data_IF_650154723499
#
_entry.id   IF_650154723499
#
_cell.length_a   1.000
_cell.length_b   1.000
_cell.length_c   1.000
_cell.angle_alpha   90.00
_cell.angle_beta   90.00
_cell.angle_gamma   90.00
#
_symmetry.space_group_name_H-M   'P 1'
#
loop_
_entity.id
_entity.type
_entity.pdbx_description
1 polymer ?
#
# COMPACT_ATOMS: atom_id res chain seq x y z
N UNK A 1 -22.59 -10.45 8.72
CA UNK A 1 -21.83 -9.92 9.04
C UNK A 1 -21.94 -8.47 9.12
N UNK A 2 -22.40 -7.63 9.27
CA UNK A 2 -22.06 -5.96 8.94
C UNK A 2 -21.02 -5.31 9.75
N UNK A 3 -20.10 -4.58 8.67
CA UNK A 3 -18.61 -4.30 8.90
C UNK A 3 -19.11 -3.18 9.60
N UNK A 4 -18.73 -2.41 10.58
CA UNK A 4 -18.53 -1.61 11.32
C UNK A 4 -18.05 0.00 10.16
N UNK A 5 -18.77 0.66 9.64
CA UNK A 5 -18.16 1.79 8.62
C UNK A 5 -16.81 1.83 9.14
N UNK A 6 -16.32 2.64 10.27
CA UNK A 6 -14.88 2.95 10.46
C UNK A 6 -14.53 1.49 9.98
N UNK A 7 -14.48 0.46 10.34
CA UNK A 7 -13.16 -0.27 9.74
C UNK A 7 -13.71 -0.60 8.25
N UNK A 8 -14.64 -0.36 7.76
CA UNK A 8 -14.50 -0.36 6.23
C UNK A 8 -14.11 0.87 5.82
N UNK A 9 -13.87 1.36 6.49
CA UNK A 9 -12.89 2.90 5.58
C UNK A 9 -11.37 2.85 6.18
N UNK A 10 -10.88 2.33 6.98
CA UNK A 10 -9.63 1.68 7.53
C UNK A 10 -9.18 1.09 6.39
N UNK A 11 -9.92 -0.88 6.76
CA UNK A 11 -9.81 -1.34 5.18
C UNK A 11 -9.56 -0.76 4.09
N UNK A 12 -10.12 0.21 3.41
CA UNK A 12 -10.37 1.27 2.12
C UNK A 12 -9.26 1.58 1.64
N UNK A 13 -8.58 2.56 3.05
CA UNK A 13 -7.58 3.01 3.17
C UNK A 13 -6.06 2.37 3.45
N UNK A 14 -6.08 1.17 3.88
CA UNK A 14 -5.18 0.24 3.92
C UNK A 14 -5.02 -0.11 2.21
N UNK A 15 -5.99 -0.68 1.44
CA UNK A 15 -6.00 -1.50 0.51
C UNK A 15 -5.85 -0.90 -0.55
N UNK A 16 -6.50 0.91 -0.42
CA UNK A 16 -5.68 1.66 -1.19
C UNK A 16 -4.03 1.75 -1.58
N UNK A 17 -3.73 2.04 -0.52
CA UNK A 17 -1.61 2.06 0.07
C UNK A 17 -1.27 0.48 -0.88
N UNK A 18 -2.27 -0.31 -0.52
CA UNK A 18 -1.16 -1.66 -0.93
C UNK A 18 -1.36 -1.28 -2.52
N UNK A 19 -2.11 -1.42 -2.66
CA UNK A 19 -2.67 -1.26 -4.93
C UNK A 19 -1.62 0.24 -5.13
N UNK A 20 -1.35 1.30 -4.63
CA UNK A 20 -0.74 2.37 -4.81
C UNK A 20 1.10 2.19 -5.30
N UNK A 21 1.48 1.17 -4.09
CA UNK A 21 2.68 0.68 -3.82
C UNK A 21 2.67 -0.44 -5.55
N UNK A 22 1.69 -1.09 -5.38
CA UNK A 22 1.76 -2.46 -5.62
C UNK A 22 1.98 -2.00 -7.14
N UNK A 23 1.61 -0.63 -8.19
CA UNK A 23 1.53 -0.47 -9.38
C UNK A 23 2.37 -0.15 -10.08
N UNK A 24 3.41 0.66 -9.32
CA UNK A 24 4.68 1.01 -9.35
C UNK A 24 6.06 0.38 -9.87
N UNK A 25 6.31 0.11 -10.44
CA UNK A 25 7.61 -0.98 -10.30
C UNK A 25 9.03 -0.77 -9.49
N UNK A 26 8.99 0.55 -9.28
CA UNK A 26 10.08 1.01 -8.34
C UNK A 26 9.91 1.03 -6.96
N UNK A 27 8.36 1.67 -6.67
CA UNK A 27 7.62 1.93 -5.46
C UNK A 27 7.91 0.39 -4.79
N UNK A 28 7.11 -0.64 -5.48
CA UNK A 28 6.81 -1.91 -5.31
C UNK A 28 8.23 -2.60 -4.80
N UNK A 29 9.23 -2.40 -5.89
CA UNK A 29 10.45 -3.12 -5.34
C UNK A 29 11.38 -2.33 -4.27
N UNK A 30 11.47 -1.22 -4.24
CA UNK A 30 11.93 -0.59 -2.85
C UNK A 30 11.12 -0.87 -1.74
N UNK A 31 9.54 -1.23 -1.35
CA UNK A 31 8.94 -1.60 -0.73
C UNK A 31 9.41 -2.93 -0.09
N UNK A 32 8.97 -3.51 -1.08
CA UNK A 32 9.55 -5.29 -0.97
C UNK A 32 11.26 -5.03 -0.06
N UNK A 33 12.18 -4.85 -0.47
CA UNK A 33 13.36 -4.25 0.17
C UNK A 33 13.00 -3.99 1.28
N UNK A 34 12.64 -2.81 1.56
CA UNK A 34 12.84 -2.18 2.92
C UNK A 34 11.87 -3.13 4.35
N UNK A 35 10.68 -3.60 3.70
CA UNK A 35 10.29 -4.94 4.77
C UNK A 35 11.29 -6.13 4.71
N UNK A 36 11.44 -6.53 3.89
CA UNK A 36 12.99 -7.74 3.87
C UNK A 36 14.34 -7.42 5.16
N UNK A 37 14.31 -5.97 4.76
CA UNK A 37 15.47 -5.81 5.78
C UNK A 37 14.99 -5.28 7.01
N UNK A 38 13.82 -4.81 7.14
CA UNK A 38 13.34 -4.83 8.92
C UNK A 38 12.98 -6.08 9.43
N UNK A 39 12.43 -7.05 8.56
CA UNK A 39 12.21 -8.35 9.24
C UNK A 39 13.41 -8.69 9.27
N UNK A 40 14.68 -8.86 8.46
CA UNK A 40 16.09 -9.39 8.62
C UNK A 40 16.71 -8.66 9.76
N UNK A 41 16.32 -7.90 9.97
CA UNK A 41 16.78 -7.32 11.53
C UNK A 41 16.21 -7.68 12.72
N UNK A 42 15.27 -8.14 12.69
CA UNK A 42 14.83 -8.85 13.82
C UNK A 42 13.90 -7.81 14.52
N UNK A 43 13.33 -6.70 13.67
CA UNK A 43 12.70 -5.16 14.55
C UNK A 43 13.92 -4.21 15.32
N UNK A 44 15.28 -4.49 15.02
CA UNK A 44 16.35 -3.62 15.12
C UNK A 44 16.20 -2.46 14.43
N UNK A 45 15.71 -2.33 14.02
CA UNK A 45 15.40 -1.12 12.99
C UNK A 45 13.83 -0.82 13.37
N UNK A 46 14.12 0.48 13.26
CA UNK A 46 12.25 1.19 13.04
C UNK A 46 10.84 0.71 11.94
N UNK A 47 9.75 0.52 12.15
CA UNK A 47 8.85 0.33 10.95
C UNK A 47 8.93 1.11 10.16
N UNK A 48 9.28 0.41 8.67
CA UNK A 48 8.86 1.11 7.99
C UNK A 48 7.89 2.19 7.48
N UNK A 49 7.77 3.65 7.10
CA UNK A 49 6.80 4.63 6.49
C UNK A 49 6.64 4.31 5.11
N UNK A 50 5.72 4.94 4.72
CA UNK A 50 5.69 4.97 3.28
C UNK A 50 5.30 6.12 2.92
N UNK A 51 5.34 7.36 2.24
CA UNK A 51 4.57 8.51 1.50
C UNK A 51 4.71 8.39 -0.08
N UNK A 52 2.95 8.50 -0.34
CA UNK A 52 2.12 8.25 -1.57
C UNK A 52 1.93 9.58 -1.74
N UNK A 53 2.38 9.71 -3.35
CA UNK A 53 1.67 10.40 -3.85
C UNK A 53 0.70 10.44 -4.81
N UNK A 54 -0.52 10.99 -4.57
CA UNK A 54 -1.63 10.22 -5.46
C UNK A 54 -1.52 11.51 -6.47
N UNK A 55 -1.63 11.33 -7.63
CA UNK A 55 -1.76 12.35 -8.85
C UNK A 55 -2.96 12.35 -9.57
N UNK A 56 -3.33 13.34 -10.65
CA UNK A 56 -4.13 13.55 -11.54
C UNK A 56 -4.19 12.92 -12.80
N UNK A 57 -4.63 13.08 -13.64
CA UNK A 57 -4.43 12.30 -15.29
C UNK A 57 -3.22 13.59 -15.74
N UNK A 58 -3.04 14.93 -15.05
CA UNK A 58 -2.45 16.29 -15.48
C UNK A 58 -1.09 16.14 -15.45
N UNK A 59 -0.96 15.22 -13.91
CA UNK A 59 0.59 14.62 -13.39
C UNK A 59 0.47 15.94 -11.92
N UNK A 60 -0.76 16.45 -11.68
CA UNK A 60 -0.46 17.03 -10.28
C UNK A 60 -0.83 16.79 -8.85
N UNK A 61 -0.09 16.45 -8.00
CA UNK A 61 -0.49 16.02 -6.82
C UNK A 61 -1.58 16.66 -6.34
N UNK A 62 -3.10 15.59 -6.51
CA UNK A 62 -4.27 15.81 -5.38
C UNK A 62 -4.22 15.49 -4.28
N UNK A 63 -3.33 14.62 -3.40
CA UNK A 63 -3.60 13.79 -2.20
C UNK A 63 -1.78 13.42 -1.95
N UNK A 64 -1.48 12.95 -0.48
CA UNK A 64 -0.85 13.12 -0.06
C UNK A 64 -1.06 11.71 0.90
N UNK A 65 -0.93 10.63 1.19
CA UNK A 65 -0.83 9.65 2.02
C UNK A 65 0.53 9.07 2.54
N UNK A 66 0.36 9.33 4.34
CA UNK A 66 1.21 8.97 4.84
C UNK A 66 0.54 7.27 5.50
N UNK A 67 1.46 6.83 4.70
CA UNK A 67 1.17 5.23 5.59
C UNK A 67 2.32 4.61 6.33
N UNK A 68 1.76 4.34 7.57
CA UNK A 68 2.51 4.35 9.23
C UNK A 68 2.45 3.22 9.46
N UNK A 69 2.70 1.67 8.71
CA UNK A 69 1.86 0.10 8.95
C UNK A 69 2.85 -0.25 10.43
N UNK A 70 1.81 -0.74 11.21
CA UNK A 70 1.80 -1.63 12.05
C UNK A 70 2.52 -3.12 11.42
N UNK A 71 3.02 -4.05 12.18
CA UNK A 71 4.05 -5.64 11.82
C UNK A 71 2.99 -6.27 11.09
N UNK A 72 1.53 -6.01 11.49
CA UNK A 72 0.40 -6.96 10.95
C UNK A 72 0.10 -6.58 9.24
N UNK A 73 0.18 -4.98 9.18
CA UNK A 73 0.27 -4.73 8.03
C UNK A 73 0.74 -4.53 7.36
N UNK A 74 2.49 -4.56 7.54
CA UNK A 74 3.45 -4.96 6.84
C UNK A 74 3.60 -6.63 6.21
N UNK A 75 3.12 -7.75 7.43
CA UNK A 75 3.27 -8.62 6.65
C UNK A 75 2.09 -8.88 5.41
N UNK A 76 0.90 -8.39 5.83
CA UNK A 76 0.02 -8.41 5.03
C UNK A 76 0.32 -7.30 3.03
N UNK A 77 0.99 -6.70 3.73
CA UNK A 77 1.56 -5.98 2.57
C UNK A 77 2.54 -6.18 1.81
N UNK A 78 3.54 -7.46 2.53
CA UNK A 78 4.54 -8.08 1.68
C UNK A 78 4.21 -9.45 1.01
N UNK A 79 3.09 -9.78 1.82
CA UNK A 79 1.97 -11.02 1.04
C UNK A 79 1.22 -10.38 -0.30
N UNK A 80 0.78 -9.26 -0.19
CA UNK A 80 0.08 -8.61 -1.77
C UNK A 80 1.04 -8.33 -2.85
N UNK A 81 2.42 -7.52 -2.47
CA UNK A 81 3.35 -7.54 -3.55
C UNK A 81 4.10 -8.61 -3.42
N UNK A 82 3.80 -10.33 -3.29
CA UNK A 82 4.50 -11.06 -3.68
C UNK A 82 3.27 -11.67 -4.37
N UNK A 83 2.21 -11.78 -4.18
CA UNK A 83 1.12 -12.81 -4.23
C UNK A 83 0.60 -12.37 -5.93
N UNK A 84 0.46 -10.66 -5.87
CA UNK A 84 0.09 -10.39 -7.76
C UNK A 84 0.96 -9.59 -8.06
N UNK A 85 0.63 -9.83 -9.53
CA UNK A 85 2.07 -8.85 -10.45
C UNK A 85 1.01 -7.81 -10.22
N UNK A 86 2.07 -7.09 -11.47
CA UNK A 86 1.56 -5.33 -11.01
C UNK A 86 0.36 -5.18 -12.52
N UNK A 87 0.52 -6.26 -13.23
CA UNK A 87 -0.59 -6.11 -14.40
C UNK A 87 -2.27 -6.91 -13.02
N UNK A 88 -1.84 -7.58 -12.37
CA UNK A 88 -3.50 -7.72 -11.95
C UNK A 88 -3.39 -6.59 -10.35
N UNK A 89 -2.39 -6.29 -9.93
CA UNK A 89 -2.56 -4.85 -9.19
C UNK A 89 -3.30 -4.20 -9.95
N UNK A 90 -3.24 -3.73 -11.65
CA UNK A 90 -3.64 -2.72 -12.21
C UNK A 90 -5.03 -3.00 -12.62
N UNK A 91 -5.24 -4.19 -12.64
CA UNK A 91 -7.10 -4.61 -12.77
C UNK A 91 -7.89 -4.61 -11.54
N UNK A 92 -6.96 -4.38 -10.46
CA UNK A 92 -7.52 -4.11 -9.09
C UNK A 92 -8.07 -2.45 -8.80
N UNK A 93 -7.18 -2.09 -9.34
CA UNK A 93 -7.21 -0.57 -9.40
C UNK A 93 -8.61 0.44 -9.70
N UNK A 94 -8.89 -0.54 -10.99
CA UNK A 94 -10.51 -0.55 -11.61
C UNK A 94 -11.78 -0.90 -10.51
N UNK A 95 -11.41 -1.19 -9.01
CA UNK A 95 -12.25 -1.70 -7.90
C UNK A 95 -12.05 -0.26 -7.07
N UNK A 96 -11.31 0.65 -7.26
CA UNK A 96 -11.35 1.93 -6.75
C UNK A 96 -12.12 2.74 -6.88
N UNK A 97 -13.04 3.42 -6.20
CA UNK A 97 -13.93 4.32 -6.49
C UNK A 97 -13.37 5.37 -7.28
N UNK A 98 -13.64 5.98 -8.15
CA UNK A 98 -13.09 7.27 -8.88
C UNK A 98 -12.89 8.62 -8.34
N UNK A 99 -13.64 8.77 -7.18
CA UNK A 99 -13.81 9.55 -6.10
C UNK A 99 -13.31 9.60 -4.69
N UNK A 100 -11.85 9.29 -5.26
CA UNK A 100 -10.57 9.77 -3.77
C UNK A 100 -9.49 10.45 -4.28
#
# INVERSE_FOLDING_TARGET
MEIDPHQAEYLKYEFECFVRIGLEPECRRATIEKIEQYFLSRGAQPLPTFHLEIMDASGRVTRMIDFEPDERQLVRLHEFLNRWTIEEVREMTSLLPEDL
#
